data_IF_811049082872
#
_entry.id   IF_811049082872
#
_cell.length_a   1.000
_cell.length_b   1.000
_cell.length_c   1.000
_cell.angle_alpha   90.00
_cell.angle_beta   90.00
_cell.angle_gamma   90.00
#
_symmetry.space_group_name_H-M   'P 1'
#
loop_
_entity.id
_entity.type
_entity.pdbx_description
1 polymer ?
#
# COMPACT_ATOMS: atom_id res chain seq x y z
N UNK A 1 8.33 14.52 13.87
CA UNK A 1 6.61 13.63 13.84
C UNK A 1 7.18 12.55 14.20
N UNK A 2 6.10 11.89 15.44
CA UNK A 2 5.98 10.51 15.44
C UNK A 2 4.82 9.70 14.83
N UNK A 3 4.61 8.87 14.19
CA UNK A 3 3.98 8.10 13.40
C UNK A 3 3.36 7.39 14.82
N UNK A 4 1.24 7.94 15.37
CA UNK A 4 0.86 6.69 16.29
C UNK A 4 1.01 5.32 15.83
N UNK A 5 1.27 4.57 17.01
CA UNK A 5 1.28 3.13 16.73
C UNK A 5 -0.40 2.95 16.18
N UNK A 6 -0.95 2.05 15.55
CA UNK A 6 -2.10 1.58 15.39
C UNK A 6 -2.18 0.32 16.32
N UNK A 7 -3.91 0.87 16.78
CA UNK A 7 -3.80 -0.87 18.05
C UNK A 7 -4.83 -1.55 17.67
N UNK A 8 -5.55 -1.31 16.39
CA UNK A 8 -6.32 -2.55 15.86
C UNK A 8 -6.56 -2.49 14.21
N UNK A 9 -6.60 -3.42 13.33
CA UNK A 9 -6.54 -3.92 12.37
C UNK A 9 -7.13 -2.90 11.25
N UNK A 10 -6.76 -1.98 10.09
CA UNK A 10 -7.14 -0.95 8.84
C UNK A 10 -7.45 0.02 9.84
N UNK A 11 -7.13 0.42 11.03
CA UNK A 11 -7.03 1.98 12.13
C UNK A 11 -6.08 2.55 11.00
N UNK A 12 -4.72 2.36 10.60
CA UNK A 12 -3.77 2.97 9.45
C UNK A 12 -3.71 2.20 8.49
N UNK A 13 -3.64 2.95 7.19
CA UNK A 13 -3.57 2.15 6.01
C UNK A 13 -2.22 3.08 5.30
N UNK A 14 -1.15 2.43 4.90
CA UNK A 14 -0.12 3.37 3.76
C UNK A 14 -1.14 3.14 2.32
N UNK A 15 -0.95 3.63 1.40
CA UNK A 15 -0.81 3.61 -0.03
C UNK A 15 -0.34 3.91 -0.72
N UNK A 16 0.29 3.33 -1.99
CA UNK A 16 1.05 3.72 -2.54
C UNK A 16 1.61 3.57 -3.72
N UNK A 17 1.62 4.11 -4.97
CA UNK A 17 1.45 3.66 -6.25
C UNK A 17 2.74 3.85 -6.81
N UNK A 18 3.10 2.32 -7.71
CA UNK A 18 4.61 1.94 -8.34
C UNK A 18 4.17 1.99 -9.61
N UNK A 19 4.98 3.15 -10.20
CA UNK A 19 5.32 2.92 -11.85
C UNK A 19 5.93 4.48 -12.19
N UNK A 20 5.72 4.54 -13.91
CA UNK A 20 5.35 3.74 -14.66
C UNK A 20 5.81 2.23 -14.94
N UNK A 21 5.21 1.43 -14.92
CA UNK A 21 6.22 -0.14 -15.51
C UNK A 21 5.97 -0.54 -17.08
N UNK A 22 6.30 -1.30 -17.25
CA UNK A 22 5.94 -2.13 -19.11
C UNK A 22 4.62 -2.57 -18.74
N UNK A 23 4.11 -2.10 -19.79
CA UNK A 23 2.44 -2.42 -20.23
C UNK A 23 1.86 -3.87 -20.32
N UNK A 24 1.18 -4.07 -19.19
CA UNK A 24 0.57 -5.51 -19.49
C UNK A 24 0.13 -5.60 -20.59
N UNK A 25 -0.64 -6.64 -21.34
CA UNK A 25 -0.95 -7.23 -22.36
C UNK A 25 -2.73 -6.85 -22.46
N UNK A 26 -3.38 -6.37 -20.97
CA UNK A 26 -4.41 -5.74 -20.86
C UNK A 26 -4.44 -4.53 -19.99
N UNK A 27 -2.95 -3.87 -20.33
CA UNK A 27 -3.20 -2.18 -20.24
C UNK A 27 -2.76 -1.74 -19.12
N UNK A 28 -2.47 -2.36 -18.16
CA UNK A 28 -1.85 -1.79 -16.85
C UNK A 28 -0.69 -1.45 -16.43
N UNK A 29 -0.31 -0.11 -15.82
CA UNK A 29 1.22 0.16 -16.06
C UNK A 29 1.70 0.46 -14.57
N UNK A 30 0.40 0.11 -13.85
CA UNK A 30 0.81 0.72 -12.44
C UNK A 30 0.49 -0.12 -11.37
N UNK A 31 0.94 -0.17 -10.18
CA UNK A 31 0.19 -0.85 -8.80
C UNK A 31 -0.03 -0.46 -8.04
N UNK A 32 -1.29 -0.49 -7.34
CA UNK A 32 -1.42 -0.15 -5.75
C UNK A 32 -1.07 -0.97 -5.21
N UNK A 33 -0.30 -0.27 -3.87
CA UNK A 33 0.31 -1.07 -2.83
C UNK A 33 -0.69 -0.57 -1.53
N UNK A 34 -0.89 -1.61 -0.89
CA UNK A 34 -1.71 -1.08 0.73
C UNK A 34 -1.29 -2.00 1.62
N UNK A 35 -1.40 -0.82 2.70
CA UNK A 35 -0.47 -1.83 4.12
C UNK A 35 -0.76 -1.21 5.20
N UNK A 36 -1.20 -2.13 6.01
CA UNK A 36 -2.09 -2.21 7.03
C UNK A 36 -1.04 -1.87 8.07
N UNK A 37 -0.57 -0.90 8.95
CA UNK A 37 0.45 -0.13 10.13
C UNK A 37 0.42 -1.05 10.87
N UNK A 38 -1.11 -1.69 11.65
CA UNK A 38 -1.53 -2.81 12.63
C UNK A 38 -0.63 -4.25 12.49
N UNK A 39 -0.89 -4.71 11.08
CA UNK A 39 -0.66 -5.99 10.81
C UNK A 39 0.95 -6.44 11.02
N UNK A 40 1.83 -4.84 10.34
CA UNK A 40 3.22 -4.85 9.53
C UNK A 40 3.24 -6.04 8.52
N UNK A 41 1.78 -6.47 7.61
CA UNK A 41 2.15 -7.15 6.41
C UNK A 41 1.55 -6.25 5.25
N UNK A 42 2.84 -6.29 4.46
CA UNK A 42 2.64 -6.06 3.41
C UNK A 42 1.36 -6.76 2.23
N UNK A 43 0.16 -5.95 2.13
CA UNK A 43 -0.57 -6.68 1.16
C UNK A 43 0.03 -6.23 0.04
#
# INVERSE_FOLDING_TARGET
>A
MRVPIANRPIERIAMDIVGPLPMTLSGHKYILVITDYFTRWPE
#
